data_IF_260342168005
#
_entry.id   IF_260342168005
#
_cell.length_a   1.000
_cell.length_b   1.000
_cell.length_c   1.000
_cell.angle_alpha   90.00
_cell.angle_beta   90.00
_cell.angle_gamma   90.00
#
_symmetry.space_group_name_H-M   'P 1'
#
loop_
_entity.id
_entity.type
_entity.pdbx_description
1 polymer ?
#
# COMPACT_ATOMS: atom_id res chain seq x y z
N UNK A 1 -19.64 4.80 5.75
CA UNK A 1 -19.11 3.27 5.39
C UNK A 1 -18.58 3.50 4.12
N UNK A 2 -19.08 4.51 2.75
CA UNK A 2 -18.59 4.32 1.52
C UNK A 2 -17.12 5.17 1.37
N UNK A 3 -16.77 6.17 2.10
CA UNK A 3 -15.60 6.97 1.76
C UNK A 3 -14.38 5.60 2.79
N UNK A 4 -14.63 4.81 3.34
CA UNK A 4 -13.47 3.89 4.29
C UNK A 4 -13.18 2.85 3.28
N UNK A 5 -14.35 2.23 2.16
CA UNK A 5 -13.92 1.28 1.49
C UNK A 5 -13.35 1.77 0.55
N UNK A 6 -13.67 2.94 -0.30
CA UNK A 6 -12.91 3.59 -1.31
C UNK A 6 -11.72 3.69 -1.06
N UNK A 7 -10.99 4.69 0.46
CA UNK A 7 -9.58 4.95 0.64
C UNK A 7 -9.02 3.22 0.49
N UNK A 8 -9.34 2.31 1.26
CA UNK A 8 -8.67 1.03 1.13
C UNK A 8 -8.44 0.63 0.03
N UNK A 9 -9.49 0.74 -0.86
CA UNK A 9 -9.25 0.17 -2.41
C UNK A 9 -8.31 1.29 -3.11
N UNK A 10 -8.30 2.46 -3.09
CA UNK A 10 -7.14 3.22 -3.05
C UNK A 10 -5.61 2.58 -2.94
N UNK A 11 -5.79 2.67 -1.42
CA UNK A 11 -4.56 2.01 -0.65
C UNK A 11 -4.13 1.06 -1.61
N UNK A 12 -4.31 -0.03 -2.11
CA UNK A 12 -4.39 -1.49 -2.50
C UNK A 12 -3.81 -0.73 -3.59
N UNK A 13 -4.49 0.17 -4.31
CA UNK A 13 -4.09 0.06 -5.75
C UNK A 13 -2.95 1.00 -5.69
N UNK A 14 -2.77 2.26 -4.92
CA UNK A 14 -1.58 2.72 -4.71
C UNK A 14 -0.63 1.79 -4.23
N UNK A 15 -0.21 0.76 -3.71
CA UNK A 15 0.28 -0.47 -3.03
C UNK A 15 0.97 -1.67 -3.63
N UNK A 16 0.39 -1.40 -5.43
CA UNK A 16 0.32 -2.22 -6.60
C UNK A 16 1.89 -1.42 -7.25
N UNK A 17 2.05 -0.33 -7.38
CA UNK A 17 3.27 -0.17 -8.18
C UNK A 17 4.81 -0.45 -7.25
N UNK A 18 4.37 0.07 -6.15
CA UNK A 18 5.02 -0.05 -4.86
C UNK A 18 5.88 -1.48 -4.72
N UNK A 19 5.14 -2.52 -4.53
CA UNK A 19 4.95 -3.74 -4.60
C UNK A 19 5.71 -4.60 -5.92
N UNK A 20 5.58 -3.37 -7.03
CA UNK A 20 5.91 -4.19 -8.32
C UNK A 20 7.06 -3.70 -8.64
N UNK A 21 7.52 -2.31 -7.98
CA UNK A 21 9.10 -1.87 -7.68
C UNK A 21 10.17 -2.09 -6.63
N UNK A 22 9.12 -2.86 -5.54
CA UNK A 22 9.76 -3.35 -4.34
C UNK A 22 10.56 -5.25 -5.18
N UNK A 23 9.64 -5.84 -5.50
CA UNK A 23 9.90 -6.60 -6.32
C UNK A 23 11.54 -6.75 -6.93
N UNK A 24 11.69 -5.58 -7.16
CA UNK A 24 13.37 -5.52 -8.27
C UNK A 24 14.32 -4.91 -7.05
N UNK A 25 13.67 -4.47 -6.36
CA UNK A 25 15.48 -4.06 -5.27
C UNK A 25 16.04 -5.04 -4.10
N UNK A 26 17.46 -4.97 -4.09
CA UNK A 26 17.56 -5.79 -2.93
C UNK A 26 16.98 -5.60 -1.50
N UNK A 27 16.69 -6.54 -0.73
CA UNK A 27 16.14 -6.53 0.31
C UNK A 27 16.69 -5.52 1.37
N UNK A 28 16.29 -4.81 1.77
CA UNK A 28 17.49 -3.70 3.07
C UNK A 28 18.03 -2.95 2.05
N UNK A 29 18.03 -2.89 0.87
CA UNK A 29 18.43 -1.78 0.39
C UNK A 29 18.08 -0.15 0.68
N UNK A 30 18.65 0.95 0.56
CA UNK A 30 17.87 2.09 0.95
C UNK A 30 16.83 2.23 0.24
N UNK A 31 16.81 1.83 -1.77
CA UNK A 31 15.17 1.66 -2.46
C UNK A 31 14.34 0.87 -2.08
N UNK A 32 14.65 -0.66 -1.36
CA UNK A 32 13.72 -1.36 -0.86
C UNK A 32 12.79 -0.57 0.40
N UNK A 33 13.73 0.00 1.00
CA UNK A 33 12.99 0.88 1.98
C UNK A 33 11.92 2.05 1.68
N UNK A 34 12.21 2.87 0.65
CA UNK A 34 11.42 3.47 -0.05
C UNK A 34 9.95 3.26 -0.56
N UNK A 35 10.10 1.92 -1.43
CA UNK A 35 9.50 0.80 -1.90
C UNK A 35 8.75 0.11 -1.29
N UNK A 36 8.78 0.38 0.26
CA UNK A 36 8.00 -0.49 1.01
C UNK A 36 7.51 0.95 1.78
N UNK A 37 8.19 1.78 2.57
CA UNK A 37 7.66 2.76 3.18
C UNK A 37 7.27 3.87 2.43
N UNK A 38 7.57 4.45 1.51
CA UNK A 38 7.13 5.49 0.57
C UNK A 38 5.42 5.45 0.20
N UNK A 39 4.99 4.10 0.36
CA UNK A 39 3.52 4.01 -0.12
C UNK A 39 2.82 4.39 1.58
N UNK A 40 3.29 4.39 2.43
CA UNK A 40 2.31 4.77 4.07
C UNK A 40 2.39 6.05 4.05
N UNK A 41 3.62 7.08 3.81
CA UNK A 41 3.02 8.64 3.89
C UNK A 41 1.90 8.81 2.79
N UNK A 42 1.52 8.28 1.55
CA UNK A 42 0.35 8.06 0.66
C UNK A 42 -0.77 7.72 1.63
N UNK A 43 -0.67 6.58 1.56
CA UNK A 43 -1.92 6.03 2.56
C UNK A 43 -2.31 6.75 3.77
N UNK A 44 -1.59 7.60 4.50
CA UNK A 44 -1.93 8.01 5.71
C UNK A 44 -2.76 9.42 5.29
N UNK A 45 -2.51 10.09 4.02
CA UNK A 45 -2.74 11.11 2.96
C UNK A 45 -3.96 10.64 2.79
N UNK A 46 -4.14 9.66 2.30
CA UNK A 46 -5.52 9.50 1.41
C UNK A 46 -6.73 9.25 2.49
N UNK A 47 -5.69 8.60 3.52
CA UNK A 47 -6.93 8.69 4.53
C UNK A 47 -7.47 9.99 5.51
N UNK A 48 -6.12 11.17 5.98
CA UNK A 48 -6.38 12.22 5.89
C UNK A 48 -7.73 13.24 5.22
N UNK A 49 -7.60 13.20 3.81
CA UNK A 49 -8.08 13.99 2.76
C UNK A 49 -9.72 13.39 2.90
N UNK A 50 -9.69 11.97 3.66
CA UNK A 50 -11.12 11.54 3.30
C UNK A 50 -11.48 11.51 4.31
N UNK A 51 -11.21 12.82 5.37
CA UNK A 51 -11.80 12.39 6.55
C UNK A 51 -11.64 11.30 7.61
N UNK A 52 -10.79 10.36 7.14
CA UNK A 52 -11.49 9.01 8.13
C UNK A 52 -10.01 9.16 8.69
N UNK A 53 -10.32 9.07 9.76
CA UNK A 53 -9.45 9.38 11.29
C UNK A 53 -8.79 7.72 11.54
N UNK A 54 -7.96 8.25 12.71
CA UNK A 54 -7.31 7.03 12.99
C UNK A 54 -8.22 6.31 14.09
N UNK A 55 -8.30 4.94 13.90
CA UNK A 55 -9.70 4.18 14.52
C UNK A 55 -8.97 2.69 14.38
N UNK A 56 -8.36 2.15 15.94
CA UNK A 56 -8.55 0.59 16.11
C UNK A 56 -8.88 -0.33 15.31
N UNK A 57 -10.10 -0.14 15.22
CA UNK A 57 -11.03 -1.32 14.57
C UNK A 57 -10.47 -1.01 13.10
N UNK A 58 -10.16 -0.03 12.19
CA UNK A 58 -9.77 0.09 11.08
C UNK A 58 -8.51 -0.33 10.50
N UNK A 59 -7.90 -0.85 11.40
CA UNK A 59 -6.31 -0.72 11.21
C UNK A 59 -5.66 -2.60 10.45
N UNK A 60 -6.84 -3.40 11.00
CA UNK A 60 -7.07 -4.19 9.91
C UNK A 60 -7.33 -3.94 8.83
N UNK A 61 -7.97 -3.67 8.19
CA UNK A 61 -8.49 -3.38 6.63
C UNK A 61 -7.27 -2.57 6.21
N UNK A 62 -6.78 -1.52 6.80
CA UNK A 62 -5.99 -0.75 5.91
C UNK A 62 -4.78 -1.55 6.08
N UNK A 63 -4.33 -2.08 7.03
CA UNK A 63 -2.92 -2.75 7.28
C UNK A 63 -3.50 -4.34 5.52
N UNK A 64 -4.29 -4.72 5.63
CA UNK A 64 -4.15 -5.58 4.51
C UNK A 64 -4.86 -5.09 2.82
N UNK A 65 -4.99 -3.78 2.95
CA UNK A 65 -4.94 -3.23 1.39
C UNK A 65 -3.76 -2.87 1.10
N UNK A 66 -2.66 -2.42 1.96
CA UNK A 66 -1.90 -1.80 1.94
C UNK A 66 -0.64 -3.34 1.78
N UNK A 67 -0.60 -4.17 2.55
CA UNK A 67 0.16 -5.38 2.42
C UNK A 67 -0.80 -6.43 0.90
N UNK A 68 -1.68 -6.57 0.71
CA UNK A 68 -2.30 -6.71 -0.66
C UNK A 68 -1.74 -6.48 -1.83
N UNK A 69 -1.64 -4.75 -2.03
CA UNK A 69 -1.27 -4.29 -2.96
C UNK A 69 0.53 -4.78 -2.85
N UNK A 70 0.89 -4.73 -2.07
CA UNK A 70 2.32 -4.90 -2.04
C UNK A 70 2.99 -6.35 -2.61
N UNK A 71 1.84 -7.33 -2.27
CA UNK A 71 1.76 -8.43 -2.60
C UNK A 71 1.12 -9.13 -3.94
N UNK A 72 0.42 -8.49 -4.51
CA UNK A 72 -0.11 -8.57 -5.84
C UNK A 72 0.55 -7.38 -6.42
N UNK A 73 1.83 -6.65 -6.64
CA UNK A 73 2.43 -5.74 -7.10
C UNK A 73 3.45 -6.58 -7.51
N UNK A 74 4.33 -7.35 -6.43
CA UNK A 74 5.39 -8.01 -6.40
C UNK A 74 5.26 -9.48 -7.38
N UNK A 75 3.56 -9.71 -7.32
CA UNK A 75 3.41 -11.07 -8.27
C UNK A 75 3.08 -10.67 -9.84
N UNK A 76 2.96 -9.84 -10.17
CA UNK A 76 2.49 -9.03 -11.90
C UNK A 76 4.25 -9.05 -11.70
N UNK A 77 5.00 -8.59 -10.65
CA UNK A 77 6.66 -8.47 -11.52
C UNK A 77 7.03 -9.56 -12.17
N UNK A 78 6.80 -10.83 -11.03
CA UNK A 78 7.35 -12.14 -10.76
C UNK A 78 6.70 -12.75 -12.15
N UNK A 79 5.27 -12.50 -12.91
CA UNK A 79 4.81 -12.83 -13.80
C UNK A 79 5.08 -12.32 -15.32
N UNK A 80 5.76 -11.22 -15.43
CA UNK A 80 6.36 -10.04 -16.17
C UNK A 80 7.57 -10.89 -16.19
N UNK A 81 8.12 -11.29 -16.15
CA UNK A 81 9.87 -11.75 -15.88
C UNK A 81 9.89 -13.02 -16.54
#
# INVERSE_FOLDING_TARGET
MGSILLVAVLILLVNLPFGYWRATTRKFSPAWFVAVHGAVPIAVGLRWLAGVGFRWSLLPLFVAAYFGGQILGSRLRRRAA
#
